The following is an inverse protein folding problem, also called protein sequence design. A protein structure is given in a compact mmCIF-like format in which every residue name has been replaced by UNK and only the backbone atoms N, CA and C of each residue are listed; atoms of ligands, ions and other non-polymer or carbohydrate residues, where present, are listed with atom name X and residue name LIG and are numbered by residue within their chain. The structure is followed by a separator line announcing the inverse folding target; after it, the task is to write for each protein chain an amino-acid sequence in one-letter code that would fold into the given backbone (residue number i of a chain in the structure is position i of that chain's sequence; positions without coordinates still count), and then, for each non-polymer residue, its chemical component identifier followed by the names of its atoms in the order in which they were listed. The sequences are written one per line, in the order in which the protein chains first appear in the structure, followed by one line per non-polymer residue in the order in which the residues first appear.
data_IF_108004147367
#
_entry.id   IF_108004147367
#
_cell.length_a   1.000
_cell.length_b   1.000
_cell.length_c   1.000
_cell.angle_alpha   90.00
_cell.angle_beta   90.00
_cell.angle_gamma   90.00
#
_symmetry.space_group_name_H-M   'P 1'
#
loop_
_entity.id
_entity.type
_entity.pdbx_description
1 polymer ?
#
# COMPACT_ATOMS: atom_id res chain seq x y z
N UNK A 1 27.22 9.94 -20.15
CA UNK A 1 26.20 8.89 -20.15
C UNK A 1 26.25 8.21 -18.72
N UNK A 2 25.83 8.56 -17.77
CA UNK A 2 26.42 8.36 -16.16
C UNK A 2 25.43 6.91 -16.13
N UNK A 3 25.73 5.66 -16.33
CA UNK A 3 25.12 4.56 -15.67
C UNK A 3 24.60 4.60 -14.88
N UNK A 4 23.22 4.79 -14.58
CA UNK A 4 22.32 4.28 -13.54
C UNK A 4 22.66 2.86 -12.68
N UNK A 5 23.30 3.11 -11.59
CA UNK A 5 23.63 1.54 -11.28
C UNK A 5 22.37 1.47 -11.02
N UNK A 6 21.52 -0.05 -11.01
CA UNK A 6 20.46 -0.53 -10.06
C UNK A 6 21.14 -0.75 -8.82
N UNK A 7 19.99 0.01 -7.86
CA UNK A 7 20.36 -0.24 -6.89
C UNK A 7 19.18 -1.01 -5.94
N UNK A 8 19.66 -2.52 -5.73
CA UNK A 8 18.90 -3.66 -5.21
C UNK A 8 18.54 -2.52 -3.76
N UNK A 9 17.04 -2.61 -3.80
CA UNK A 9 16.53 -2.35 -2.41
C UNK A 9 15.73 -3.61 -2.00
N UNK A 10 16.17 -3.99 -0.27
CA UNK A 10 15.67 -4.98 0.31
C UNK A 10 14.74 -4.61 1.22
N UNK A 11 13.57 -5.52 1.24
CA UNK A 11 11.92 -5.11 2.10
C UNK A 11 12.02 -6.62 3.12
N UNK A 12 11.42 -6.20 4.00
CA UNK A 12 10.83 -7.57 5.16
C UNK A 12 11.47 -6.53 6.21
N UNK A 13 11.38 -7.72 7.32
CA UNK A 13 10.98 -9.17 7.26
C UNK A 13 9.53 -9.51 6.55
N UNK A 14 9.95 -10.85 6.07
CA UNK A 14 8.86 -11.76 5.56
C UNK A 14 8.71 -13.28 6.51
N UNK A 15 8.14 -13.42 7.12
CA UNK A 15 7.75 -15.53 7.38
C UNK A 15 8.02 -16.39 6.09
N UNK A 16 8.87 -17.30 5.78
CA UNK A 16 8.65 -18.56 5.62
C UNK A 16 7.95 -19.23 5.95
N UNK A 17 6.70 -19.44 4.70
CA UNK A 17 5.22 -20.31 5.09
C UNK A 17 5.59 -21.84 4.94
N UNK A 18 6.19 -21.74 3.32
CA UNK A 18 6.42 -23.28 2.71
C UNK A 18 7.38 -22.99 1.83
N UNK A 19 8.44 -24.13 2.31
CA UNK A 19 9.45 -24.43 0.68
C UNK A 19 8.46 -25.74 0.10
N UNK A 20 9.27 -25.02 -1.27
CA UNK A 20 8.67 -25.54 -2.57
C UNK A 20 9.88 -26.00 -3.08
N UNK A 21 10.03 -27.13 -3.95
CA UNK A 21 10.76 -27.89 -4.84
C UNK A 21 12.08 -27.07 -5.61
N UNK A 22 11.89 -25.60 -5.53
CA UNK A 22 12.90 -25.09 -5.83
C UNK A 22 12.79 -23.32 -5.57
N UNK A 23 12.00 -23.30 -4.38
CA UNK A 23 11.43 -21.98 -4.52
C UNK A 23 11.16 -21.83 -3.09
N UNK A 24 10.44 -20.64 -2.60
CA UNK A 24 10.04 -20.36 -1.15
C UNK A 24 8.67 -19.75 -1.21
N UNK A 25 7.76 -20.61 -0.55
CA UNK A 25 6.27 -19.15 0.20
C UNK A 25 6.34 -18.83 1.31
N UNK A 26 6.71 -17.12 1.10
CA UNK A 26 7.11 -15.32 2.07
C UNK A 26 5.76 -15.39 1.79
N UNK A 27 5.43 -15.39 3.42
CA UNK A 27 3.85 -14.55 4.10
C UNK A 27 4.56 -12.96 4.34
N UNK A 28 3.89 -11.90 4.01
CA UNK A 28 3.92 -10.90 4.58
C UNK A 28 3.53 -10.01 5.29
N UNK A 29 4.54 -9.94 6.57
CA UNK A 29 3.63 -10.20 7.70
C UNK A 29 2.63 -9.00 8.72
N UNK A 30 2.62 -8.12 7.44
CA UNK A 30 0.84 -7.18 7.68
C UNK A 30 0.41 -7.55 6.90
N UNK A 31 0.20 -7.72 5.74
CA UNK A 31 -1.12 -8.60 5.05
C UNK A 31 -1.54 -9.95 4.86
N UNK A 32 -0.29 -10.65 5.15
CA UNK A 32 -0.97 -12.16 5.09
C UNK A 32 -0.58 -12.29 3.99
N UNK A 33 -0.30 -11.97 2.68
CA UNK A 33 0.52 -11.68 1.06
C UNK A 33 1.13 -12.48 0.95
N UNK A 34 1.04 -13.87 0.08
CA UNK A 34 2.01 -14.82 -0.38
C UNK A 34 2.61 -14.83 -1.45
N UNK A 35 3.90 -14.98 -1.44
CA UNK A 35 4.72 -14.40 -2.73
C UNK A 35 6.03 -15.93 -3.10
N UNK A 36 5.20 -15.89 -4.08
CA UNK A 36 6.61 -17.81 -4.11
C UNK A 36 7.76 -16.94 -4.75
N UNK A 37 8.86 -16.81 -4.40
CA UNK A 37 10.38 -16.37 -4.63
C UNK A 37 11.46 -17.40 -4.27
N UNK A 38 12.25 -17.21 -5.81
CA UNK A 38 13.62 -17.91 -5.75
C UNK A 38 14.48 -17.71 -4.36
N UNK A 39 14.93 -18.65 -4.23
CA UNK A 39 15.78 -18.63 -2.38
C UNK A 39 17.17 -17.28 -2.88
N UNK A 40 17.44 -17.21 -4.02
CA UNK A 40 18.46 -15.76 -4.66
C UNK A 40 18.58 -14.79 -4.22
N UNK A 41 16.90 -14.82 -4.08
CA UNK A 41 16.03 -13.53 -3.77
C UNK A 41 15.56 -12.87 -2.29
N UNK A 42 16.43 -14.44 -1.40
CA UNK A 42 16.16 -13.97 0.20
C UNK A 42 17.20 -13.93 0.66
N UNK A 43 17.38 -13.20 1.61
CA UNK A 43 18.54 -12.70 2.56
C UNK A 43 17.72 -13.02 3.58
N UNK A 44 19.21 -14.48 3.94
CA UNK A 44 18.43 -15.02 5.33
C UNK A 44 18.61 -14.59 6.65
N UNK A 45 17.56 -14.35 7.40
CA UNK A 45 17.16 -14.21 8.88
C UNK A 45 16.46 -14.98 9.33
N UNK A 46 16.87 -15.84 10.25
CA UNK A 46 16.13 -16.63 11.37
C UNK A 46 16.41 -16.26 12.76
N UNK A 47 15.24 -15.92 13.51
CA UNK A 47 15.30 -15.35 15.12
C UNK A 47 13.88 -16.09 15.61
N UNK A 48 14.16 -17.46 16.32
CA UNK A 48 13.16 -17.78 17.14
C UNK A 48 12.59 -17.26 18.24
N UNK A 49 13.09 -16.38 18.54
CA UNK A 49 12.09 -15.44 19.71
C UNK A 49 12.06 -14.00 19.12
N UNK A 50 12.06 -14.10 17.70
CA UNK A 50 11.01 -12.96 16.98
C UNK A 50 9.74 -12.76 17.25
N UNK A 51 9.21 -11.49 18.25
CA UNK A 51 7.97 -11.38 18.75
C UNK A 51 7.79 -10.55 17.52
N UNK A 52 6.47 -10.52 16.92
CA UNK A 52 6.10 -9.45 15.79
C UNK A 52 5.75 -8.25 16.51
N UNK A 53 6.34 -7.19 16.77
CA UNK A 53 6.20 -6.21 17.81
C UNK A 53 4.93 -5.35 17.28
N UNK A 54 4.83 -4.03 17.60
CA UNK A 54 4.52 -2.82 17.16
C UNK A 54 5.23 -2.17 16.29
N UNK A 55 6.53 -2.05 16.76
CA UNK A 55 7.45 -0.81 16.65
C UNK A 55 8.30 -2.13 15.15
N UNK A 56 8.48 -3.20 14.96
CA UNK A 56 8.31 -4.35 14.13
C UNK A 56 7.37 -4.11 12.69
N UNK A 57 6.05 -4.33 13.29
CA UNK A 57 4.94 -3.85 12.32
C UNK A 57 5.14 -2.44 11.50
N UNK A 58 5.56 -1.31 12.30
CA UNK A 58 5.33 -0.11 11.92
C UNK A 58 6.83 0.34 10.79
N UNK A 59 7.70 -0.46 11.41
CA UNK A 59 8.89 -0.67 10.66
C UNK A 59 9.10 -1.04 9.32
N UNK A 60 8.09 -2.37 9.25
CA UNK A 60 7.94 -3.21 7.57
C UNK A 60 6.94 -1.98 7.00
N UNK A 61 5.93 -1.62 7.82
CA UNK A 61 5.04 -0.30 7.05
C UNK A 61 5.84 0.13 6.30
N UNK A 62 6.71 1.06 6.74
CA UNK A 62 7.98 2.38 6.83
C UNK A 62 8.43 1.79 5.04
N UNK A 63 8.24 0.51 5.15
CA UNK A 63 9.51 -0.42 3.96
C UNK A 63 8.76 0.23 2.75
N UNK A 64 7.82 0.78 2.43
CA UNK A 64 7.09 1.13 1.43
C UNK A 64 6.99 -0.52 0.15
N UNK A 65 6.59 -1.36 1.25
CA UNK A 65 6.02 -2.51 0.65
C UNK A 65 4.68 -1.52 -0.16
N UNK A 66 3.99 -1.81 -1.39
CA UNK A 66 2.85 -0.62 -1.50
C UNK A 66 1.54 -1.72 -1.13
N UNK A 67 1.08 -1.68 0.41
CA UNK A 67 0.26 -2.19 1.04
C UNK A 67 -1.02 -1.64 -0.22
N UNK A 68 -1.61 -2.60 0.23
CA UNK A 68 -3.13 -3.11 -1.02
C UNK A 68 -4.21 -2.03 0.17
N UNK A 69 -4.96 -1.36 -1.04
CA UNK A 69 -6.06 -0.47 -0.30
C UNK A 69 -7.12 -1.60 0.11
N UNK A 70 -7.38 -1.62 1.53
CA UNK A 70 -8.61 -2.68 1.78
C UNK A 70 -9.93 -1.74 1.72
N UNK A 71 -9.85 -1.13 1.72
CA UNK A 71 -11.33 -0.03 1.06
C UNK A 71 -10.88 1.54 1.84
N UNK A 72 -11.67 2.34 0.51
CA UNK A 72 -12.25 3.83 0.61
C UNK A 72 -12.89 3.69 1.85
N UNK A 73 -12.98 4.81 3.01
CA UNK A 73 -13.84 4.47 3.71
C UNK A 73 -14.49 5.78 4.24
N UNK A 74 -13.83 6.87 3.58
CA UNK A 74 -14.41 8.18 3.76
C UNK A 74 -13.58 9.39 3.13
N UNK A 75 -14.40 10.53 2.75
CA UNK A 75 -13.97 11.30 2.22
C UNK A 75 -14.18 12.80 2.30
N UNK A 76 -13.09 13.88 2.59
CA UNK A 76 -13.23 14.67 3.18
C UNK A 76 -12.34 16.33 1.92
N UNK A 77 -12.49 17.23 1.77
CA UNK A 77 -11.90 18.35 1.78
C UNK A 77 -11.45 19.21 2.60
N UNK A 78 -9.96 18.90 2.70
CA UNK A 78 -9.13 19.67 3.95
C UNK A 78 -8.73 20.84 3.55
N UNK A 79 -9.01 21.81 4.11
CA UNK A 79 -9.21 23.41 3.71
C UNK A 79 -7.42 23.32 3.87
N UNK A 80 -7.29 23.09 4.56
CA UNK A 80 -5.77 23.36 5.42
C UNK A 80 -4.27 22.82 4.03
N UNK A 81 -4.51 21.72 3.50
CA UNK A 81 -3.61 21.38 2.59
C UNK A 81 -4.49 21.50 1.09
N UNK A 82 -5.68 21.75 1.14
CA UNK A 82 -6.01 22.64 -0.21
C UNK A 82 -6.52 21.63 -0.94
N UNK A 83 -6.63 20.13 -0.70
CA UNK A 83 -6.83 19.19 -0.98
C UNK A 83 -7.81 17.88 -1.05
N UNK A 84 -8.36 17.57 -1.80
CA UNK A 84 -9.47 15.93 -1.36
C UNK A 84 -8.54 14.88 -0.92
N UNK A 85 -8.91 14.16 0.46
CA UNK A 85 -8.52 13.66 1.11
C UNK A 85 -9.70 12.67 1.10
N UNK A 86 -8.70 10.80 1.44
CA UNK A 86 -9.87 9.70 1.82
C UNK A 86 -9.42 8.92 2.72
N UNK A 87 -10.02 8.53 3.59
CA UNK A 87 -9.92 7.87 4.27
C UNK A 87 -9.76 6.42 3.95
N UNK A 88 -8.47 5.77 4.29
CA UNK A 88 -7.91 4.65 3.64
C UNK A 88 -7.90 3.61 4.41
N UNK A 89 -8.49 2.73 4.48
CA UNK A 89 -8.16 1.47 5.56
C UNK A 89 -7.14 0.63 4.63
N UNK A 90 -6.11 0.20 5.18
CA UNK A 90 -4.95 -0.75 4.87
C UNK A 90 -5.56 -2.03 5.00
N UNK A 91 -4.86 -2.74 3.88
CA UNK A 91 -4.93 -3.97 3.77
C UNK A 91 -4.30 -4.64 4.96
N UNK A 92 -4.30 -5.91 5.77
CA UNK A 92 -3.60 -5.94 6.89
C UNK A 92 -3.42 -5.30 8.05
N UNK A 93 -4.01 -4.36 8.42
CA UNK A 93 -4.11 -3.40 9.38
C UNK A 93 -5.10 -3.26 9.98
N UNK A 94 -5.08 -3.19 11.58
CA UNK A 94 -6.10 -2.64 12.20
C UNK A 94 -6.88 -1.07 11.43
N UNK A 95 -8.37 -1.14 11.99
CA UNK A 95 -8.52 -0.20 12.19
C UNK A 95 -8.55 1.22 12.52
N UNK A 96 -7.51 1.31 13.44
CA UNK A 96 -6.72 2.35 14.17
C UNK A 96 -5.66 3.34 13.38
N UNK A 97 -5.40 1.97 12.57
CA UNK A 97 -4.16 2.67 11.56
C UNK A 97 -4.34 3.25 9.78
N UNK A 98 -6.21 3.08 10.15
CA UNK A 98 -6.91 3.94 9.00
C UNK A 98 -6.16 5.72 8.61
N UNK A 99 -5.51 5.77 7.30
CA UNK A 99 -4.86 7.14 7.35
C UNK A 99 -5.64 8.26 6.86
N UNK A 100 -5.49 9.73 6.52
CA UNK A 100 -6.16 10.27 5.55
C UNK A 100 -5.00 10.43 4.57
N UNK A 101 -5.48 9.98 3.36
CA UNK A 101 -4.53 9.88 2.31
C UNK A 101 -5.44 11.16 0.96
N UNK A 102 -4.09 11.55 0.41
CA UNK A 102 -4.80 12.04 -0.68
C UNK A 102 -5.02 11.75 -2.13
N UNK A 103 -5.97 12.09 -2.47
CA UNK A 103 -7.17 11.46 -3.27
C UNK A 103 -6.85 10.71 -4.72
N UNK A 104 -5.66 11.80 -5.37
CA UNK A 104 -4.75 11.78 -6.44
C UNK A 104 -3.95 10.78 -6.13
N UNK A 105 -2.99 10.70 -5.05
CA UNK A 105 -2.45 9.74 -5.06
C UNK A 105 -2.72 8.23 -4.63
N UNK A 106 -4.38 7.80 -4.19
CA UNK A 106 -4.99 6.81 -4.15
C UNK A 106 -5.35 6.32 -5.35
N UNK A 107 -5.49 7.82 -6.11
CA UNK A 107 -6.21 7.08 -7.60
C UNK A 107 -5.02 6.46 -8.30
N UNK A 108 -3.95 7.47 -8.46
CA UNK A 108 -2.73 7.04 -9.10
C UNK A 108 -2.19 5.61 -8.58
N UNK A 109 -2.90 4.80 -7.93
CA UNK A 109 -1.77 3.56 -6.99
C UNK A 109 -3.08 2.24 -7.74
N UNK A 110 -4.59 2.63 -7.25
CA UNK A 110 -5.75 1.97 -7.08
C UNK A 110 -7.20 2.61 -8.01
N UNK A 111 -6.93 3.05 -8.51
CA UNK A 111 -7.88 3.82 -9.50
C UNK A 111 -9.41 3.11 -9.60
N UNK A 112 -9.64 1.77 -9.57
CA UNK A 112 -10.44 1.36 -9.57
C UNK A 112 -11.35 1.63 -8.33
N UNK A 113 -10.89 1.64 -6.98
CA UNK A 113 -11.49 1.55 -5.57
C UNK A 113 -12.14 2.77 -5.36
N UNK A 114 -11.05 4.17 -5.85
CA UNK A 114 -11.52 5.23 -5.76
C UNK A 114 -12.31 5.78 -6.70
N UNK A 115 -12.64 5.12 -8.14
CA UNK A 115 -13.85 4.91 -8.99
C UNK A 115 -15.14 4.80 -8.35
N UNK A 116 -15.14 3.46 -7.51
CA UNK A 116 -16.48 3.23 -6.96
C UNK A 116 -16.62 3.86 -5.73
N UNK A 117 -15.98 3.95 -5.02
CA UNK A 117 -16.19 4.98 -3.95
C UNK A 117 -16.64 6.31 -4.50
N UNK A 118 -16.12 6.89 -5.38
CA UNK A 118 -16.68 8.37 -6.00
C UNK A 118 -17.96 7.78 -6.67
N UNK A 119 -18.50 7.12 -7.48
CA UNK A 119 -19.33 6.56 -8.02
C UNK A 119 -20.30 6.41 -7.23
N UNK A 120 -20.27 5.88 -5.96
CA UNK A 120 -21.24 5.99 -4.72
C UNK A 120 -21.41 6.47 -4.07
N UNK A 121 -20.70 8.09 -4.14
CA UNK A 121 -20.44 9.23 -3.37
C UNK A 121 -21.72 9.80 -3.56
N UNK A 122 -22.43 10.77 -2.33
CA UNK A 122 -23.54 11.63 -3.06
C UNK A 122 -23.12 12.92 -2.79
N UNK A 123 -21.53 12.95 -2.91
CA UNK A 123 -21.14 14.38 -2.83
C UNK A 123 -20.56 15.02 -4.59
N UNK A 124 -21.22 15.94 -4.79
CA UNK A 124 -21.79 16.39 -6.37
C UNK A 124 -19.76 16.88 -6.31
N UNK A 125 -19.71 17.44 -5.49
CA UNK A 125 -17.50 18.19 -5.15
C UNK A 125 -16.70 17.53 -5.52
N UNK A 126 -17.07 16.40 -4.79
CA UNK A 126 -16.02 15.20 -4.57
C UNK A 126 -15.82 14.62 -6.71
N UNK A 127 -17.79 14.19 -6.78
CA UNK A 127 -17.32 13.75 -8.30
C UNK A 127 -16.95 14.88 -9.55
N UNK A 128 -17.30 16.23 -9.14
CA UNK A 128 -16.45 17.14 -10.00
C UNK A 128 -15.01 17.14 -10.01
N UNK A 129 -14.33 17.35 -8.65
CA UNK A 129 -12.57 17.28 -8.73
C UNK A 129 -12.56 15.62 -9.39
N UNK A 130 -12.75 14.54 -8.70
CA UNK A 130 -12.47 13.54 -9.68
C UNK A 130 -12.65 13.43 -11.16
N UNK A 131 -13.76 14.04 -11.88
CA UNK A 131 -13.47 14.08 -13.25
C UNK A 131 -12.46 15.39 -13.59
N UNK A 132 -12.42 16.18 -13.41
CA UNK A 132 -11.26 17.35 -13.11
C UNK A 132 -9.81 16.77 -12.98
N UNK A 133 -9.55 15.75 -12.44
CA UNK A 133 -8.34 15.05 -12.42
C UNK A 133 -8.42 14.26 -13.39
N UNK A 134 -9.40 13.63 -13.97
CA UNK A 134 -8.93 12.66 -15.49
C UNK A 134 -9.30 13.51 -16.57
N UNK A 135 -9.77 14.45 -16.25
CA UNK A 135 -10.05 15.02 -17.97
C UNK A 135 -8.60 16.28 -17.83
N UNK A 136 -7.88 16.24 -17.16
CA UNK A 136 -6.59 17.12 -16.98
C UNK A 136 -5.37 16.49 -17.74
N UNK A 137 -5.36 15.19 -17.62
CA UNK A 137 -4.50 14.41 -17.75
C UNK A 137 -3.91 14.29 -19.83
N UNK A 138 -4.81 15.14 -20.60
CA UNK A 138 -5.21 15.22 -21.87
C UNK A 138 -4.75 15.98 -22.64
N UNK A 139 -3.45 16.60 -21.93
CA UNK A 139 -2.96 17.63 -22.78
C UNK A 139 -1.61 17.82 -22.80
#
# INVERSE_FOLDING_TARGET
MTGSKLMVRWVGPFKVVEELPTSFLIEHLLTGEKFDVHAIRLKHYADNMLEVTEELKHHVGLQGIKLGVRAVLNGRYNRQAKEWQVLVGWQGLEAAEDSWESLASIDSAVPEKIKEYVMNSTDNRLKRFYRDLHDGVND
#
